data_IF_977561958573
#
_entry.id   IF_977561958573
#
_cell.length_a   1.000
_cell.length_b   1.000
_cell.length_c   1.000
_cell.angle_alpha   90.00
_cell.angle_beta   90.00
_cell.angle_gamma   90.00
#
_symmetry.space_group_name_H-M   'P 1'
#
loop_
_entity.id
_entity.type
_entity.pdbx_description
1 polymer ?
#
# COMPACT_ATOMS: atom_id res chain seq x y z
N UNK A 1 24.29 6.95 30.49
CA UNK A 1 22.99 6.19 30.99
C UNK A 1 22.36 5.01 30.24
N UNK A 2 22.26 4.09 31.04
CA UNK A 2 21.76 2.59 30.88
C UNK A 2 20.78 2.41 31.36
N UNK A 3 20.16 1.87 30.13
CA UNK A 3 18.32 1.32 30.78
C UNK A 3 18.36 -0.23 30.15
N UNK A 4 17.88 -0.86 30.85
CA UNK A 4 17.70 -2.12 30.48
C UNK A 4 16.22 -1.90 30.43
N UNK A 5 15.54 -2.92 29.13
CA UNK A 5 14.77 -3.27 28.59
C UNK A 5 14.15 -4.43 29.04
N UNK A 6 13.23 -4.97 29.49
CA UNK A 6 12.42 -5.96 29.71
C UNK A 6 10.99 -6.07 28.65
N UNK A 7 10.85 -7.62 28.73
CA UNK A 7 10.07 -8.00 27.39
C UNK A 7 8.79 -8.63 28.66
N UNK A 8 7.58 -8.01 27.99
CA UNK A 8 6.23 -8.25 29.01
C UNK A 8 5.24 -8.51 27.94
N UNK A 9 4.28 -9.93 28.49
CA UNK A 9 3.21 -9.93 27.73
C UNK A 9 2.21 -8.96 27.62
N UNK A 10 1.71 -8.78 26.32
CA UNK A 10 0.51 -7.66 25.83
C UNK A 10 -0.75 -8.29 27.18
N UNK A 11 -1.04 -9.80 26.82
CA UNK A 11 -1.76 -9.92 27.91
C UNK A 11 -2.25 -10.07 29.72
N UNK A 12 -1.08 -10.25 29.70
CA UNK A 12 -0.45 -10.08 31.21
C UNK A 12 0.55 -9.17 31.67
N UNK A 13 0.38 -7.94 31.57
CA UNK A 13 1.38 -7.31 31.65
C UNK A 13 2.18 -6.74 33.05
N UNK A 14 1.62 -8.29 34.10
CA UNK A 14 2.51 -8.17 35.07
C UNK A 14 2.88 -9.30 35.51
N UNK A 15 3.13 -9.81 34.47
CA UNK A 15 4.09 -11.61 34.14
C UNK A 15 5.08 -10.73 33.64
N UNK A 16 6.41 -10.61 34.07
CA UNK A 16 7.63 -10.16 33.47
C UNK A 16 8.12 -11.80 32.38
N UNK A 17 8.15 -11.24 31.41
CA UNK A 17 8.94 -12.46 30.47
C UNK A 17 10.69 -12.60 30.24
N UNK A 18 10.67 -13.57 31.51
CA UNK A 18 11.84 -14.00 32.24
C UNK A 18 12.48 -14.77 30.72
N UNK A 19 12.72 -14.33 29.62
CA UNK A 19 13.61 -15.09 29.24
C UNK A 19 15.14 -15.35 29.61
N UNK A 20 15.63 -15.36 29.67
CA UNK A 20 17.00 -14.77 30.42
C UNK A 20 18.31 -14.25 29.62
N UNK A 21 17.09 -13.07 28.89
CA UNK A 21 17.78 -12.15 27.95
C UNK A 21 17.89 -10.44 28.45
N UNK A 22 19.19 -10.28 29.05
CA UNK A 22 18.97 -8.87 29.18
C UNK A 22 19.72 -7.78 28.21
N UNK A 23 18.99 -6.96 27.74
CA UNK A 23 18.69 -6.24 26.71
C UNK A 23 18.95 -4.78 26.83
N UNK A 24 20.16 -4.47 27.35
CA UNK A 24 21.03 -3.22 27.39
C UNK A 24 20.80 -2.31 26.64
N UNK A 25 20.53 -0.81 26.58
CA UNK A 25 20.37 0.13 25.80
C UNK A 25 21.50 1.49 26.68
N UNK A 26 22.53 1.64 25.62
CA UNK A 26 23.21 2.58 26.09
C UNK A 26 22.97 3.72 25.29
N UNK A 27 23.02 5.14 26.01
CA UNK A 27 22.71 6.27 25.67
C UNK A 27 23.73 6.78 25.83
N UNK A 28 24.63 7.71 24.53
CA UNK A 28 25.33 8.46 24.68
C UNK A 28 25.35 10.28 25.05
N UNK A 29 24.63 10.48 24.72
CA UNK A 29 24.09 11.70 24.51
C UNK A 29 23.27 12.33 26.03
N UNK A 30 23.65 11.62 27.35
CA UNK A 30 22.56 12.18 28.33
C UNK A 30 24.00 12.65 29.13
N UNK A 31 23.26 13.48 30.03
CA UNK A 31 23.76 13.94 31.05
C UNK A 31 23.63 13.28 32.32
N UNK A 32 25.20 13.64 33.07
CA UNK A 32 24.76 12.82 34.15
C UNK A 32 24.47 13.88 35.29
N UNK A 33 23.40 13.22 36.43
CA UNK A 33 23.42 14.07 37.97
C UNK A 33 24.79 14.60 38.12
N UNK A 34 24.64 15.92 39.32
CA UNK A 34 25.63 16.44 39.65
C UNK A 34 26.14 15.54 40.62
N UNK A 35 25.51 14.51 41.37
CA UNK A 35 25.76 13.17 42.17
C UNK A 35 26.32 12.36 41.89
N UNK A 36 26.93 12.11 40.67
CA UNK A 36 26.71 10.79 39.71
C UNK A 36 28.28 10.39 40.94
N UNK A 37 28.34 9.08 40.68
CA UNK A 37 29.38 7.72 40.61
C UNK A 37 30.53 8.45 40.03
N UNK A 38 31.67 8.14 40.55
CA UNK A 38 33.03 7.95 39.71
C UNK A 38 32.85 6.92 38.41
N UNK A 39 32.46 5.77 38.31
CA UNK A 39 32.20 4.78 37.17
C UNK A 39 30.82 5.10 36.37
N UNK A 40 29.74 6.28 36.90
CA UNK A 40 29.32 6.04 35.77
C UNK A 40 29.63 7.21 35.28
N UNK A 41 30.30 8.38 35.53
CA UNK A 41 31.29 9.33 34.91
C UNK A 41 32.54 8.47 33.74
N UNK A 42 32.92 7.63 34.08
CA UNK A 42 33.82 6.78 33.48
C UNK A 42 33.18 6.03 32.43
N UNK A 43 31.57 5.78 32.75
CA UNK A 43 31.12 4.78 31.55
C UNK A 43 30.41 5.94 30.68
N UNK A 44 30.55 7.25 31.06
CA UNK A 44 29.76 8.50 30.26
C UNK A 44 30.82 8.76 29.40
N UNK A 45 32.15 9.00 29.73
CA UNK A 45 33.03 9.65 29.24
C UNK A 45 33.36 8.22 27.98
N UNK A 46 33.68 7.14 28.26
CA UNK A 46 33.91 5.74 27.27
C UNK A 46 33.12 5.95 26.31
N UNK A 47 31.26 6.26 26.66
CA UNK A 47 30.56 5.96 25.56
C UNK A 47 30.60 7.33 24.36
N UNK A 48 30.74 8.94 25.40
CA UNK A 48 31.01 10.09 24.20
C UNK A 48 32.26 9.38 23.75
N UNK A 49 33.23 9.23 23.87
CA UNK A 49 34.61 8.85 23.22
C UNK A 49 34.29 7.94 22.12
N UNK A 50 33.59 6.60 22.17
CA UNK A 50 32.78 5.87 21.31
C UNK A 50 32.29 6.44 20.00
N UNK A 51 30.88 7.67 20.74
CA UNK A 51 30.21 8.27 19.78
C UNK A 51 31.20 9.27 18.72
N UNK A 52 32.39 9.86 19.43
CA UNK A 52 32.91 10.72 18.78
C UNK A 52 34.75 10.83 19.24
N UNK A 53 35.35 9.73 18.54
CA UNK A 53 36.89 9.25 18.68
C UNK A 53 37.79 10.25 18.73
N UNK A 54 37.54 11.44 19.28
CA UNK A 54 38.10 12.66 19.33
C UNK A 54 38.57 12.83 20.64
N UNK A 55 39.88 13.62 20.81
CA UNK A 55 40.63 14.20 21.91
C UNK A 55 40.47 14.77 22.85
N UNK A 56 39.40 15.72 22.20
CA UNK A 56 38.99 16.66 23.69
C UNK A 56 37.55 16.36 24.41
N UNK A 57 37.28 14.60 23.78
CA UNK A 57 36.91 13.56 24.12
C UNK A 57 36.80 12.50 25.50
N UNK A 58 38.62 12.32 24.99
CA UNK A 58 39.19 11.32 25.74
C UNK A 58 39.90 12.24 27.85
N UNK A 59 38.63 12.64 28.62
CA UNK A 59 39.11 13.10 29.23
C UNK A 59 39.52 12.11 30.68
N UNK A 60 39.46 10.60 30.60
CA UNK A 60 39.90 9.88 31.37
C UNK A 60 40.98 9.12 31.29
N UNK A 61 41.76 8.92 32.36
CA UNK A 61 42.71 7.69 31.62
C UNK A 61 42.87 6.88 30.98
N UNK A 62 41.21 6.19 31.02
CA UNK A 62 40.49 4.75 30.58
C UNK A 62 40.84 5.20 29.03
N UNK A 63 40.23 6.25 28.20
CA UNK A 63 39.45 6.74 27.44
C UNK A 63 40.83 7.53 26.82
N UNK A 64 41.72 8.12 27.26
CA UNK A 64 43.20 8.40 26.84
C UNK A 64 44.15 6.95 26.61
N UNK A 65 44.45 5.94 27.10
CA UNK A 65 44.64 4.42 26.94
C UNK A 65 43.87 4.37 25.16
N UNK A 66 42.88 4.14 25.37
CA UNK A 66 42.20 3.52 24.18
C UNK A 66 42.45 4.86 22.88
N UNK A 67 42.48 5.81 23.19
CA UNK A 67 42.88 6.77 21.94
C UNK A 67 43.94 6.55 21.27
N UNK A 68 45.30 6.18 22.16
CA UNK A 68 46.70 6.22 21.99
C UNK A 68 46.41 4.91 21.29
N UNK A 69 45.88 3.94 21.47
CA UNK A 69 45.80 2.44 20.88
C UNK A 69 45.03 3.09 19.58
N UNK A 70 43.87 3.43 19.45
CA UNK A 70 42.95 4.02 18.13
C UNK A 70 44.04 5.11 17.31
N UNK A 71 44.74 5.58 17.74
CA UNK A 71 45.59 6.77 16.87
C UNK A 71 46.71 5.52 16.24
N UNK A 72 47.29 4.80 17.24
CA UNK A 72 48.41 4.10 16.37
C UNK A 72 48.09 3.55 15.81
N UNK A 73 46.83 2.70 16.05
CA UNK A 73 46.48 1.65 15.03
C UNK A 73 45.88 2.39 13.46
N UNK A 74 45.06 3.75 13.63
CA UNK A 74 45.13 4.53 12.47
C UNK A 74 46.21 4.88 11.42
N UNK A 75 47.46 5.59 11.99
CA UNK A 75 48.12 5.00 11.45
C UNK A 75 49.26 4.30 11.09
N UNK A 76 49.38 2.56 11.29
CA UNK A 76 49.10 1.77 10.40
C UNK A 76 49.30 1.93 8.95
N UNK A 77 49.81 1.66 8.13
CA UNK A 77 49.41 1.86 6.63
C UNK A 77 48.77 0.93 6.44
N UNK A 78 48.54 -0.01 6.59
CA UNK A 78 47.32 -1.34 6.52
C UNK A 78 46.24 -1.16 6.33
N UNK A 79 46.63 -0.66 7.91
CA UNK A 79 44.68 -0.05 8.15
C UNK A 79 44.06 1.07 7.04
N UNK A 80 45.07 2.02 7.03
CA UNK A 80 44.74 3.08 6.49
C UNK A 80 44.50 2.71 4.49
N UNK A 81 45.25 1.75 4.07
CA UNK A 81 44.86 1.26 2.86
C UNK A 81 44.30 0.76 3.01
N UNK A 82 43.40 -0.36 3.83
CA UNK A 82 42.04 -0.68 3.89
C UNK A 82 40.61 -0.13 3.87
N UNK A 83 41.04 1.16 4.79
CA UNK A 83 40.33 1.97 4.95
C UNK A 83 39.82 3.28 3.87
N UNK A 84 40.90 2.83 2.86
CA UNK A 84 40.62 4.15 1.68
C UNK A 84 40.28 3.25 0.76
N UNK A 85 40.52 2.00 0.84
CA UNK A 85 39.81 1.51 -0.67
C UNK A 85 38.15 0.94 -0.32
N UNK A 86 38.20 0.56 0.98
CA UNK A 86 36.65 0.63 1.64
C UNK A 86 35.82 1.83 1.20
N UNK A 87 36.19 3.33 1.42
CA UNK A 87 36.17 4.66 1.60
C UNK A 87 35.40 4.37 -0.33
N UNK A 88 36.34 4.12 -0.98
CA UNK A 88 36.36 4.36 -2.77
C UNK A 88 35.10 4.05 -2.80
N UNK A 89 35.31 2.30 -2.51
CA UNK A 89 33.84 1.60 -3.27
C UNK A 89 32.60 1.99 -2.64
N UNK A 90 32.46 2.56 -1.41
CA UNK A 90 31.01 2.98 -0.48
C UNK A 90 30.73 4.03 -1.60
N UNK A 91 31.67 4.74 -1.91
CA UNK A 91 31.44 6.29 -2.82
C UNK A 91 30.38 5.55 -4.36
N UNK A 92 31.71 4.89 -4.86
CA UNK A 92 31.37 4.06 -6.27
C UNK A 92 29.69 3.55 -6.10
N UNK A 93 29.99 2.94 -4.89
CA UNK A 93 28.29 2.41 -4.95
C UNK A 93 26.97 3.27 -4.81
N UNK A 94 27.60 4.16 -3.68
CA UNK A 94 26.56 5.52 -3.93
C UNK A 94 26.46 6.15 -5.10
N UNK A 95 27.15 6.39 -5.83
CA UNK A 95 27.52 7.57 -6.98
C UNK A 95 26.35 6.53 -8.19
N UNK A 96 26.49 4.83 -8.40
CA UNK A 96 26.23 3.68 -9.19
C UNK A 96 24.71 4.13 -9.16
N UNK A 97 24.30 3.85 -7.14
CA UNK A 97 23.15 3.78 -7.09
C UNK A 97 22.29 5.56 -7.40
N UNK A 98 23.12 6.25 -7.27
CA UNK A 98 22.03 7.43 -7.86
C UNK A 98 21.98 7.64 -8.98
N UNK A 99 22.95 7.07 -10.27
CA UNK A 99 22.89 6.59 -11.53
C UNK A 99 21.98 6.15 -12.11
N UNK A 100 21.65 5.09 -11.67
CA UNK A 100 20.51 3.60 -11.53
C UNK A 100 19.24 4.63 -11.52
N UNK A 101 19.29 5.43 -10.36
CA UNK A 101 17.51 6.19 -9.67
C UNK A 101 17.26 7.21 -10.91
N UNK A 102 18.54 8.30 -11.13
CA UNK A 102 18.47 9.06 -12.23
C UNK A 102 17.51 8.21 -13.76
N UNK A 103 18.35 7.24 -14.11
CA UNK A 103 18.16 6.28 -15.45
C UNK A 103 16.73 6.06 -15.12
N UNK A 104 16.27 5.70 -13.98
CA UNK A 104 15.18 4.85 -13.57
C UNK A 104 14.09 5.74 -13.57
N UNK A 105 14.17 7.11 -13.09
CA UNK A 105 13.28 8.09 -12.74
C UNK A 105 12.83 8.52 -14.34
N UNK A 106 13.68 8.95 -15.34
CA UNK A 106 13.70 9.02 -16.63
C UNK A 106 13.00 7.85 -17.10
N UNK A 107 13.42 6.55 -17.34
CA UNK A 107 12.72 5.62 -17.89
C UNK A 107 11.17 5.58 -17.51
N UNK A 108 10.60 6.19 -15.91
CA UNK A 108 9.21 6.08 -15.80
C UNK A 108 8.60 7.19 -16.42
N UNK A 109 9.40 8.63 -16.15
CA UNK A 109 8.68 9.69 -16.99
C UNK A 109 8.19 9.49 -18.61
N UNK A 110 9.02 8.54 -19.26
CA UNK A 110 8.84 8.29 -20.74
C UNK A 110 7.65 7.60 -21.04
N UNK A 111 7.54 6.09 -19.68
CA UNK A 111 6.62 5.39 -19.67
C UNK A 111 5.20 5.95 -19.65
N UNK A 112 5.52 7.15 -18.28
CA UNK A 112 4.51 8.06 -18.12
C UNK A 112 3.88 9.06 -19.41
N UNK A 113 4.71 9.41 -19.80
CA UNK A 113 4.25 10.12 -21.33
C UNK A 113 3.76 9.67 -22.21
N UNK A 114 4.56 8.40 -22.39
CA UNK A 114 3.69 7.04 -23.51
C UNK A 114 2.67 6.69 -23.09
N UNK A 115 1.74 6.78 -22.10
CA UNK A 115 0.75 6.54 -21.07
C UNK A 115 -0.42 7.39 -21.09
N UNK A 116 0.04 8.68 -21.09
CA UNK A 116 -0.86 10.00 -21.54
C UNK A 116 -1.10 10.29 -22.56
N UNK A 117 0.20 10.08 -24.28
CA UNK A 117 -0.03 10.13 -25.39
C UNK A 117 -1.17 8.91 -25.81
N UNK A 118 -1.23 7.57 -24.90
CA UNK A 118 -2.08 6.79 -25.13
C UNK A 118 -3.21 6.68 -25.30
N UNK A 119 -3.62 7.48 -24.07
CA UNK A 119 -4.87 7.75 -23.22
C UNK A 119 -5.33 8.85 -24.10
N UNK A 120 -5.01 9.82 -24.55
CA UNK A 120 -5.21 11.00 -25.28
C UNK A 120 -5.87 10.51 -26.97
N UNK A 121 -4.95 9.25 -27.35
CA UNK A 121 -5.01 8.93 -28.70
C UNK A 121 -6.73 7.99 -28.47
N UNK A 122 -6.72 7.57 -26.95
CA UNK A 122 -8.26 6.18 -27.14
C UNK A 122 -8.96 7.44 -26.80
N UNK A 123 -9.14 8.52 -25.89
CA UNK A 123 -10.20 9.57 -25.94
C UNK A 123 -10.96 10.28 -27.41
N UNK A 124 -9.94 10.34 -28.27
CA UNK A 124 -10.16 10.85 -29.39
C UNK A 124 -10.70 10.07 -30.27
N UNK A 125 -10.56 8.69 -29.65
CA UNK A 125 -11.05 7.46 -30.95
C UNK A 125 -12.42 7.03 -30.49
N UNK A 126 -12.82 7.28 -28.92
CA UNK A 126 -13.98 7.33 -28.25
C UNK A 126 -14.84 8.45 -28.58
N UNK A 127 -14.52 9.43 -29.11
CA UNK A 127 -14.99 10.46 -29.04
C UNK A 127 -15.89 10.57 -30.93
N UNK A 128 -14.67 9.97 -31.78
CA UNK A 128 -15.13 9.45 -33.27
C UNK A 128 -15.63 8.54 -33.29
N UNK A 129 -16.11 7.32 -32.63
CA UNK A 129 -16.63 6.67 -32.57
C UNK A 129 -18.25 6.64 -31.64
N UNK A 130 -18.45 7.90 -30.76
CA UNK A 130 -19.44 8.22 -30.37
C UNK A 130 -20.05 9.03 -31.14
N UNK A 131 -19.50 10.02 -31.90
CA UNK A 131 -19.96 10.85 -33.36
C UNK A 131 -20.35 9.75 -34.25
N UNK A 132 -19.56 8.97 -34.58
CA UNK A 132 -20.10 7.74 -35.68
C UNK A 132 -21.55 7.50 -35.21
N UNK A 133 -21.64 6.61 -33.78
CA UNK A 133 -22.99 6.45 -33.43
C UNK A 133 -24.24 7.51 -33.37
N UNK A 134 -23.96 8.31 -33.33
CA UNK A 134 -24.32 9.84 -33.27
C UNK A 134 -24.91 10.28 -34.67
N UNK A 135 -25.29 9.05 -35.17
CA UNK A 135 -26.40 8.67 -37.01
C UNK A 135 -27.91 9.83 -36.01
N UNK A 136 -27.95 11.03 -37.05
CA UNK A 136 -28.84 11.34 -36.56
C UNK A 136 -30.21 11.02 -36.50
N UNK A 137 -31.06 10.90 -35.44
CA UNK A 137 -32.16 10.45 -35.12
C UNK A 137 -33.38 11.34 -36.10
N UNK A 138 -33.16 11.16 -37.45
CA UNK A 138 -34.41 11.02 -38.10
C UNK A 138 -33.93 10.92 -39.47
N UNK A 139 -34.02 9.82 -40.03
CA UNK A 139 -34.98 9.49 -41.18
C UNK A 139 -35.94 7.75 -40.56
N UNK A 140 -37.06 7.91 -40.74
CA UNK A 140 -37.70 7.26 -40.41
C UNK A 140 -37.87 5.77 -41.73
N UNK A 141 -38.09 4.81 -40.60
CA UNK A 141 -38.88 3.65 -41.55
C UNK A 141 -40.03 3.00 -40.92
N UNK A 142 -40.63 4.65 -40.30
CA UNK A 142 -42.27 4.77 -39.98
C UNK A 142 -42.67 3.47 -40.93
N UNK A 143 -42.86 2.22 -41.00
CA UNK A 143 -43.66 1.39 -41.83
C UNK A 143 -44.09 0.47 -41.81
N UNK A 144 -43.41 -0.45 -40.56
CA UNK A 144 -42.90 -1.64 -40.41
C UNK A 144 -42.97 -2.41 -38.84
N UNK A 145 -43.21 -1.38 -37.90
CA UNK A 145 -43.61 -1.73 -36.15
C UNK A 145 -45.01 -1.29 -36.20
N UNK A 146 -45.34 -0.52 -36.68
CA UNK A 146 -46.96 0.02 -36.28
C UNK A 146 -47.59 -1.41 -36.63
N UNK A 147 -47.81 -1.86 -37.37
CA UNK A 147 -48.46 -2.94 -37.98
C UNK A 147 -48.36 -4.15 -37.15
N UNK A 148 -47.43 -4.84 -36.85
CA UNK A 148 -47.10 -5.93 -35.82
C UNK A 148 -47.49 -5.48 -34.43
N UNK A 149 -47.83 -4.24 -34.03
CA UNK A 149 -48.27 -3.47 -32.99
C UNK A 149 -49.62 -3.94 -32.95
N UNK A 150 -50.29 -3.38 -33.85
CA UNK A 150 -51.90 -3.27 -34.03
C UNK A 150 -52.48 -4.68 -34.12
N UNK A 151 -51.72 -5.71 -35.09
CA UNK A 151 -51.82 -7.04 -35.04
C UNK A 151 -51.95 -7.79 -33.68
N UNK A 152 -50.82 -7.45 -32.77
CA UNK A 152 -50.95 -8.10 -31.62
C UNK A 152 -51.83 -7.57 -30.17
N UNK A 153 -52.70 -6.16 -30.76
CA UNK A 153 -53.40 -5.74 -30.04
C UNK A 153 -54.69 -6.25 -30.52
N UNK A 154 -54.75 -6.22 -31.67
CA UNK A 154 -56.03 -7.06 -32.23
C UNK A 154 -56.37 -8.26 -31.76
N UNK A 155 -55.36 -9.28 -31.99
CA UNK A 155 -55.75 -10.40 -31.18
C UNK A 155 -55.82 -10.81 -30.06
N UNK A 156 -55.17 -9.77 -28.85
CA UNK A 156 -55.21 -9.97 -27.75
C UNK A 156 -56.40 -9.34 -27.36
N UNK A 157 -57.06 -8.77 -28.12
CA UNK A 157 -58.49 -7.89 -28.02
C UNK A 157 -59.31 -9.19 -28.32
N UNK A 158 -59.39 -9.89 -29.32
CA UNK A 158 -60.34 -11.12 -30.13
C UNK A 158 -60.26 -12.57 -28.85
N UNK A 159 -59.36 -12.57 -28.43
CA UNK A 159 -58.87 -13.60 -26.96
C UNK A 159 -59.42 -13.23 -26.10
N UNK A 160 -59.20 -11.99 -25.78
CA UNK A 160 -60.29 -11.45 -24.47
C UNK A 160 -61.71 -11.45 -24.15
N UNK A 161 -62.45 -10.92 -25.28
CA UNK A 161 -63.46 -11.07 -25.60
C UNK A 161 -63.47 -12.59 -25.75
N UNK A 162 -63.59 -13.38 -26.40
CA UNK A 162 -63.74 -14.63 -26.62
C UNK A 162 -64.04 -15.66 -25.12
N UNK A 163 -62.54 -15.00 -24.42
CA UNK A 163 -62.65 -15.46 -23.51
C UNK A 163 -63.83 -15.30 -21.95
N UNK A 164 -64.44 -13.77 -22.47
CA UNK A 164 -65.38 -13.13 -21.76
C UNK A 164 -66.65 -14.44 -22.20
N UNK A 165 -66.79 -14.41 -23.33
CA UNK A 165 -67.78 -14.69 -23.79
C UNK A 165 -68.23 -16.56 -23.42
N UNK A 166 -66.96 -16.74 -22.83
CA UNK A 166 -67.02 -18.52 -22.69
C UNK A 166 -67.41 -18.29 -21.65
N UNK A 167 -66.81 -17.63 -20.25
CA UNK A 167 -67.00 -17.54 -18.72
C UNK A 167 -68.51 -16.81 -18.87
N UNK A 168 -69.39 -15.96 -19.87
CA UNK A 168 -70.78 -15.64 -19.58
C UNK A 168 -71.46 -16.49 -19.56
N UNK A 169 -71.34 -17.68 -21.05
CA UNK A 169 -71.91 -18.78 -20.98
C UNK A 169 -71.66 -20.47 -20.21
N UNK A 170 -70.86 -20.19 -19.15
CA UNK A 170 -70.82 -20.99 -18.13
C UNK A 170 -71.87 -20.74 -17.13
N UNK A 171 -73.12 -21.57 -17.47
CA UNK A 171 -74.07 -21.32 -16.30
C UNK A 171 -73.83 -21.45 -14.91
N UNK A 172 -74.17 -20.71 -13.87
CA UNK A 172 -74.07 -21.35 -12.36
C UNK A 172 -74.30 -22.90 -11.76
N UNK A 173 -74.58 -23.20 -13.14
CA UNK A 173 -74.93 -24.85 -12.47
C UNK A 173 -73.70 -25.54 -12.66
N UNK A 174 -72.79 -25.17 -13.97
CA UNK A 174 -71.30 -25.77 -13.94
C UNK A 174 -70.24 -25.74 -13.54
N UNK A 175 -70.29 -24.41 -12.69
CA UNK A 175 -69.53 -24.11 -11.76
C UNK A 175 -69.72 -25.04 -10.36
N UNK A 176 -70.61 -25.26 -10.19
CA UNK A 176 -71.46 -26.20 -9.02
C UNK A 176 -70.99 -27.30 -9.30
N UNK A 177 -71.19 -27.76 -10.68
CA UNK A 177 -70.78 -29.12 -10.46
C UNK A 177 -69.58 -29.61 -11.06
N UNK A 178 -68.81 -28.28 -10.88
CA UNK A 178 -67.24 -28.58 -11.20
C UNK A 178 -66.44 -28.85 -9.69
N UNK A 179 -67.46 -28.28 -8.63
CA UNK A 179 -66.75 -27.68 -7.06
C UNK A 179 -67.09 -29.38 -6.00
N UNK A 180 -68.65 -29.89 -7.08
CA UNK A 180 -68.51 -31.19 -6.34
C UNK A 180 -67.81 -32.31 -6.53
N UNK A 181 -67.59 -32.13 -7.85
CA UNK A 181 -66.39 -33.41 -8.62
C UNK A 181 -65.14 -33.00 -7.69
N UNK A 182 -64.47 -31.88 -6.87
CA UNK A 182 -63.09 -31.95 -6.12
C UNK A 182 -63.40 -32.30 -4.85
N UNK A 183 -64.56 -32.54 -4.19
CA UNK A 183 -64.71 -32.80 -2.82
C UNK A 183 -65.52 -33.87 -2.60
N UNK A 184 -65.59 -34.63 -3.38
CA UNK A 184 -65.31 -36.42 -3.13
C UNK A 184 -64.32 -36.92 -3.43
#
# INVERSE_FOLDING_TARGET
>A
MYYEAGTTLKTHPHLQYNDGIRRIFLYVGGDLPKDAGEDEKKIQNLLRYISESKEENATDESTQRLDGIVRSTKAKKDVNKRYMKSWERERELIEEGRDKERANTEREKRRADEATRRADEAEKRIAELEAQLAVPLNESPEKNTTDAGRRTTEETAKLTKYLMEQNSSMSKEDAEALARNILE
#
